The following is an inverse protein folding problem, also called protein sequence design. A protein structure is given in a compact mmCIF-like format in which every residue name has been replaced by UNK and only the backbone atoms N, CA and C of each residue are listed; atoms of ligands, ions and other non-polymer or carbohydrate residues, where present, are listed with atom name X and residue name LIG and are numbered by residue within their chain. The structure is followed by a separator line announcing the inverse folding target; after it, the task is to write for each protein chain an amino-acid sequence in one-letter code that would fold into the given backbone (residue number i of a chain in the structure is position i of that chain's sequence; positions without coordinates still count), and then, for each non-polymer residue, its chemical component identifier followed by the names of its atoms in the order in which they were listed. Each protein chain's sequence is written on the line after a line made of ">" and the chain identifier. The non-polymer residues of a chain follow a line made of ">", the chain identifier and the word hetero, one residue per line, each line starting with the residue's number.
data_IF_853139517870
#
_entry.id   IF_853139517870
#
_cell.length_a   1.000
_cell.length_b   1.000
_cell.length_c   1.000
_cell.angle_alpha   90.00
_cell.angle_beta   90.00
_cell.angle_gamma   90.00
#
_symmetry.space_group_name_H-M   'P 1'
#
loop_
_entity.id
_entity.type
_entity.pdbx_description
1 polymer ?
#
# COMPACT_ATOMS: atom_id res chain seq x y z
N UNK A 1 5.78 -16.58 -20.41
CA UNK A 1 6.64 -16.23 -19.08
C UNK A 1 5.99 -15.03 -18.25
N UNK A 2 4.85 -15.65 -17.84
CA UNK A 2 4.08 -14.40 -16.66
C UNK A 2 4.57 -13.18 -16.18
N UNK A 3 4.94 -12.60 -16.99
CA UNK A 3 5.56 -11.08 -15.92
C UNK A 3 4.62 -10.90 -14.95
N UNK A 4 5.03 -10.95 -13.38
CA UNK A 4 4.07 -10.29 -12.31
C UNK A 4 3.82 -9.23 -12.42
N UNK A 5 2.24 -8.95 -12.94
CA UNK A 5 1.60 -8.06 -13.30
C UNK A 5 0.92 -7.29 -12.14
N UNK A 6 1.78 -6.69 -10.65
CA UNK A 6 1.16 -6.34 -9.76
C UNK A 6 0.12 -5.45 -9.48
N UNK A 7 -0.98 -5.76 -8.96
CA UNK A 7 -2.11 -4.95 -8.90
C UNK A 7 -1.79 -3.69 -7.92
N UNK A 8 -1.22 -3.77 -7.11
CA UNK A 8 -0.97 -3.05 -5.90
C UNK A 8 0.69 -3.14 -5.51
N UNK A 9 0.88 -1.92 -4.87
CA UNK A 9 2.16 -2.24 -4.43
C UNK A 9 2.26 -1.04 -3.26
N UNK A 10 2.58 -1.80 -1.93
CA UNK A 10 2.83 -1.47 -0.85
C UNK A 10 4.21 -0.98 -0.28
N UNK A 11 4.36 0.28 0.28
CA UNK A 11 5.45 0.79 0.60
C UNK A 11 5.34 0.68 2.66
N UNK A 12 5.82 -0.61 2.77
CA UNK A 12 5.91 0.03 4.17
C UNK A 12 6.69 0.32 5.36
N UNK A 13 7.80 1.16 4.54
CA UNK A 13 9.20 2.30 5.09
C UNK A 13 8.78 3.76 4.48
N UNK A 14 9.00 4.43 5.38
CA UNK A 14 8.64 6.05 5.20
C UNK A 14 9.87 6.41 4.44
N UNK A 15 10.89 6.31 4.26
CA UNK A 15 12.31 6.09 3.58
C UNK A 15 11.68 6.29 1.84
N UNK A 16 11.39 4.96 2.36
CA UNK A 16 11.20 4.25 0.47
C UNK A 16 9.69 4.29 0.44
N UNK A 17 9.09 5.19 0.79
CA UNK A 17 7.90 5.64 0.51
C UNK A 17 8.40 7.60 -0.34
N UNK A 18 9.01 7.77 0.48
CA UNK A 18 9.25 9.49 0.49
C UNK A 18 10.42 9.64 -0.65
N UNK A 19 11.29 8.48 -1.08
CA UNK A 19 12.23 8.20 -1.85
C UNK A 19 11.28 7.84 -3.03
N UNK A 20 10.16 6.74 -3.42
CA UNK A 20 9.43 6.44 -4.69
C UNK A 20 8.47 7.89 -4.98
N UNK A 21 8.34 8.68 -4.11
CA UNK A 21 7.66 10.44 -4.37
C UNK A 21 8.16 11.04 -5.22
N UNK A 22 9.35 11.16 -4.71
CA UNK A 22 10.65 12.16 -5.16
C UNK A 22 11.33 11.90 -6.08
N UNK A 23 11.26 10.66 -6.94
CA UNK A 23 11.52 10.17 -8.16
C UNK A 23 10.55 10.20 -9.09
N UNK A 24 9.21 10.43 -8.61
CA UNK A 24 8.43 10.03 -9.53
C UNK A 24 7.59 8.76 -9.80
N UNK A 25 8.25 8.06 -8.97
CA UNK A 25 8.20 6.66 -9.16
C UNK A 25 6.15 6.13 -8.82
N UNK A 26 5.88 7.19 -8.15
CA UNK A 26 4.30 6.48 -7.57
C UNK A 26 3.33 6.97 -8.70
N UNK A 27 3.69 7.66 -9.77
CA UNK A 27 3.40 8.86 -10.88
C UNK A 27 3.29 7.74 -11.96
N UNK A 28 4.44 6.71 -12.09
CA UNK A 28 4.95 5.77 -13.03
C UNK A 28 4.01 4.82 -12.84
N UNK A 29 3.94 4.16 -11.38
CA UNK A 29 3.31 3.05 -11.13
C UNK A 29 2.01 3.06 -11.30
N UNK A 30 1.02 4.57 -11.06
CA UNK A 30 -0.10 4.78 -11.17
C UNK A 30 -0.41 4.85 -13.01
N UNK A 31 0.01 5.56 -13.48
CA UNK A 31 -0.23 5.37 -14.51
C UNK A 31 -0.17 4.07 -15.45
N UNK A 32 0.30 3.13 -15.14
CA UNK A 32 -0.13 1.72 -15.28
C UNK A 32 -0.91 0.85 -14.71
N UNK A 33 -1.92 1.66 -14.16
CA UNK A 33 -2.94 0.91 -13.09
C UNK A 33 -2.64 0.62 -12.07
N UNK A 34 -1.62 0.51 -11.89
CA UNK A 34 -0.84 -0.18 -9.86
C UNK A 34 -1.52 1.20 -9.17
N UNK A 35 -2.12 0.11 -7.97
CA UNK A 35 -2.46 1.18 -7.03
C UNK A 35 -1.28 1.26 -5.89
N UNK A 36 -1.02 2.51 -5.43
CA UNK A 36 -0.20 2.64 -4.90
C UNK A 36 -0.42 2.83 -3.35
N UNK A 37 0.07 2.25 -2.38
CA UNK A 37 -0.26 2.31 -0.53
C UNK A 37 0.94 2.83 0.09
N UNK A 38 0.87 3.27 1.16
CA UNK A 38 1.84 3.54 2.34
C UNK A 38 1.36 2.77 3.62
N UNK A 39 2.14 1.94 4.16
CA UNK A 39 1.39 0.99 5.40
C UNK A 39 3.06 1.42 6.44
N UNK A 40 2.27 1.47 7.84
CA UNK A 40 3.03 1.18 8.70
C UNK A 40 4.24 -0.28 8.51
N UNK A 41 5.31 0.07 9.18
CA UNK A 41 6.22 -1.46 9.10
C UNK A 41 5.42 -2.29 10.09
N UNK A 42 5.59 -3.43 9.50
CA UNK A 42 5.06 -4.81 10.86
C UNK A 42 5.86 -4.95 12.21
N UNK A 43 7.00 -4.52 11.71
CA UNK A 43 8.06 -4.65 12.86
C UNK A 43 7.85 -3.31 13.69
N UNK A 44 6.75 -2.60 13.58
CA UNK A 44 6.87 -1.14 14.46
C UNK A 44 5.60 -1.05 15.08
N UNK A 45 5.78 -0.39 16.51
CA UNK A 45 5.09 -0.63 17.51
C UNK A 45 3.55 0.21 17.18
N UNK A 46 3.60 0.71 15.78
CA UNK A 46 2.46 0.73 14.90
C UNK A 46 1.71 0.29 14.64
N UNK A 47 2.58 -1.35 14.18
CA UNK A 47 1.17 -1.99 13.59
C UNK A 47 -0.13 -2.58 13.90
N UNK A 48 0.49 -2.59 16.01
CA UNK A 48 -0.76 -3.10 15.97
C UNK A 48 -1.51 -2.07 17.07
N UNK A 49 -0.70 -1.22 16.95
CA UNK A 49 -1.57 -0.15 17.88
C UNK A 49 -2.14 1.35 17.01
N UNK A 50 -3.09 1.48 17.40
CA UNK A 50 -3.93 3.02 16.77
C UNK A 50 -3.32 4.10 17.13
N UNK A 51 -3.35 4.50 15.35
CA UNK A 51 -2.78 6.01 15.52
C UNK A 51 -3.62 7.24 14.87
N UNK A 52 -3.47 8.14 15.66
CA UNK A 52 -4.56 9.17 15.57
C UNK A 52 -3.80 9.48 13.52
N UNK A 53 -2.53 9.40 13.26
CA UNK A 53 -2.36 9.37 11.84
C UNK A 53 -3.02 9.21 10.98
N UNK A 54 -3.05 7.70 11.78
CA UNK A 54 -4.03 6.96 10.71
C UNK A 54 -5.66 6.62 11.01
N UNK A 55 -5.77 7.79 11.17
CA UNK A 55 -7.72 8.20 10.99
C UNK A 55 -7.99 6.88 12.55
N UNK A 56 -7.16 7.35 13.57
CA UNK A 56 -7.17 5.87 14.84
C UNK A 56 -7.32 4.21 14.10
N UNK A 57 -7.14 4.30 12.98
CA UNK A 57 -6.65 2.59 12.68
C UNK A 57 -4.77 2.25 13.10
N UNK A 58 -5.19 1.22 13.06
CA UNK A 58 -3.31 0.21 13.34
C UNK A 58 -2.71 -0.07 12.00
N UNK A 59 -1.74 0.31 12.01
CA UNK A 59 -0.61 0.03 10.41
C UNK A 59 -0.98 -1.52 9.94
N UNK A 60 -1.58 -2.79 10.49
CA UNK A 60 -2.28 -3.58 10.48
C UNK A 60 -3.37 -3.56 9.27
N UNK A 61 -4.56 -2.73 10.22
CA UNK A 61 -5.83 -2.54 9.53
C UNK A 61 -5.72 -1.88 8.29
N UNK A 62 -4.67 -0.89 8.63
CA UNK A 62 -4.33 0.35 6.90
C UNK A 62 -4.08 -0.44 6.00
N UNK A 63 -2.98 -1.53 6.58
CA UNK A 63 -2.06 -2.61 5.49
C UNK A 63 -3.69 -3.54 4.58
N UNK A 64 -4.32 -4.38 5.52
CA UNK A 64 -5.67 -5.00 5.00
C UNK A 64 -6.87 -4.15 4.28
N UNK A 65 -6.90 -3.06 4.72
CA UNK A 65 -7.51 -2.19 3.73
C UNK A 65 -7.02 -1.71 2.30
N UNK A 66 -5.49 -1.54 2.42
CA UNK A 66 -5.02 -1.24 1.34
C UNK A 66 -5.20 -2.46 -0.14
N UNK A 67 -4.85 -3.86 0.83
CA UNK A 67 -5.08 -5.19 0.02
C UNK A 67 -6.76 -4.80 -0.36
N UNK A 68 -7.48 -5.02 0.53
CA UNK A 68 -9.05 -5.21 0.07
C UNK A 68 -9.67 -3.97 -0.78
N UNK A 69 -8.96 -3.37 -1.14
CA UNK A 69 -9.70 -2.42 -2.65
C UNK A 69 -9.29 -2.77 -3.67
N UNK A 70 -8.16 -3.54 -3.54
CA UNK A 70 -7.50 -4.38 -5.14
C UNK A 70 -8.27 -5.47 -4.92
N UNK A 71 -8.54 -6.09 -3.96
CA UNK A 71 -8.91 -7.63 -4.09
C UNK A 71 -10.37 -7.90 -4.15
N UNK A 72 -11.17 -6.41 -4.55
CA UNK A 72 -12.29 -6.30 -5.01
C UNK A 72 -12.39 -6.58 -6.57
N UNK A 73 -12.59 -7.91 -7.30
CA UNK A 73 -13.11 -8.20 -8.34
C UNK A 73 -14.96 -7.61 -8.41
N UNK A 74 -15.15 -6.94 -9.75
CA UNK A 74 -16.33 -7.19 -9.91
C UNK A 74 -16.23 -8.52 -10.39
N UNK A 75 -17.38 -9.74 -10.20
CA UNK A 75 -17.79 -10.97 -11.02
C UNK A 75 -16.87 -11.75 -10.94
N UNK A 76 -16.47 -12.75 -9.88
CA UNK A 76 -16.05 -13.88 -10.74
C UNK A 76 -17.07 -14.49 -11.19
N UNK A 77 -17.15 -15.31 -12.46
CA UNK A 77 -18.24 -15.90 -12.96
C UNK A 77 -18.33 -17.14 -12.16
#
# INVERSE_FOLDING_TARGET
>A
MDALRPQLVVFCSALSWRVAKRSGLLNALRATGVAVRAAAHPASAWWHKPSRRLKDRSGRESFLAALGEVMTPSTWP
#
